data_IF_145921045867
#
_entry.id   IF_145921045867
#
_cell.length_a   1.000
_cell.length_b   1.000
_cell.length_c   1.000
_cell.angle_alpha   90.00
_cell.angle_beta   90.00
_cell.angle_gamma   90.00
#
_symmetry.space_group_name_H-M   'P 1'
#
loop_
_entity.id
_entity.type
_entity.pdbx_description
1 polymer ?
#
# COMPACT_ATOMS: atom_id res chain seq x y z
N UNK A 1 1.01 14.82 -1.55
CA UNK A 1 1.89 14.82 -2.67
C UNK A 1 1.73 13.17 -2.99
N UNK A 2 1.10 12.72 -4.32
CA UNK A 2 0.54 12.10 -4.93
C UNK A 2 1.31 11.50 -5.97
N UNK A 3 2.77 10.86 -5.02
CA UNK A 3 4.08 10.11 -6.12
C UNK A 3 3.48 9.19 -6.59
N UNK A 4 3.11 9.41 -8.18
CA UNK A 4 2.48 8.35 -8.97
C UNK A 4 3.29 7.34 -9.37
N UNK A 5 3.24 6.04 -8.89
CA UNK A 5 3.87 4.89 -9.15
C UNK A 5 3.94 4.74 -10.69
N UNK A 6 2.86 4.73 -11.18
CA UNK A 6 2.77 4.71 -12.81
C UNK A 6 4.01 4.82 -13.46
N UNK A 7 4.91 5.64 -13.18
CA UNK A 7 5.95 6.17 -13.74
C UNK A 7 6.74 5.15 -13.27
N UNK A 8 6.97 4.18 -12.13
CA UNK A 8 7.94 3.61 -12.01
C UNK A 8 7.92 2.35 -12.59
N UNK A 9 9.29 1.24 -12.47
CA UNK A 9 9.13 -0.19 -12.33
C UNK A 9 8.27 -0.87 -11.29
N UNK A 10 8.10 -2.27 -11.86
CA UNK A 10 7.22 -3.02 -10.50
C UNK A 10 8.30 -3.30 -9.68
N UNK A 11 9.46 -3.47 -9.48
CA UNK A 11 10.56 -3.42 -8.10
C UNK A 11 10.28 -1.94 -7.63
N UNK A 12 10.55 -1.10 -7.78
CA UNK A 12 10.85 0.23 -7.84
C UNK A 12 9.32 0.57 -6.65
N UNK A 13 7.85 0.25 -7.04
CA UNK A 13 6.85 0.54 -6.73
C UNK A 13 6.41 -0.09 -5.84
N UNK A 14 6.62 -1.48 -6.22
CA UNK A 14 6.72 -2.53 -4.71
C UNK A 14 6.96 -1.57 -3.60
N UNK A 15 8.69 -1.22 -3.38
CA UNK A 15 9.70 -0.70 -2.13
C UNK A 15 8.31 0.17 -2.10
N UNK A 16 8.18 1.35 -2.90
CA UNK A 16 7.50 2.76 -2.78
C UNK A 16 6.53 2.05 -1.42
N UNK A 17 5.49 1.43 -2.21
CA UNK A 17 4.22 0.71 -1.06
C UNK A 17 4.64 -0.06 -0.15
N UNK A 18 5.57 -0.92 0.32
CA UNK A 18 6.45 -1.58 0.97
C UNK A 18 6.29 -0.21 2.30
N UNK A 19 7.35 0.92 1.66
CA UNK A 19 7.76 2.05 2.80
C UNK A 19 6.39 2.71 3.26
N UNK A 20 5.16 2.61 2.66
CA UNK A 20 3.78 2.86 3.47
C UNK A 20 3.03 1.98 4.11
N UNK A 21 3.35 0.57 4.35
CA UNK A 21 2.83 -0.19 4.79
C UNK A 21 3.82 0.13 6.46
N UNK A 22 5.18 -0.42 6.09
CA UNK A 22 5.88 0.28 7.30
C UNK A 22 5.49 1.47 7.93
N UNK A 23 5.09 2.31 7.29
CA UNK A 23 4.72 3.85 7.96
C UNK A 23 2.96 3.56 8.90
N UNK A 24 2.55 2.40 8.18
CA UNK A 24 0.70 2.19 8.86
C UNK A 24 1.53 1.37 10.40
N UNK A 25 2.29 0.40 9.97
CA UNK A 25 2.41 -0.57 11.38
C UNK A 25 2.88 0.11 12.34
N UNK A 26 3.56 1.29 12.31
CA UNK A 26 4.42 2.23 13.14
C UNK A 26 3.05 3.24 13.63
N UNK A 27 2.47 3.72 13.15
CA UNK A 27 1.14 4.29 13.12
C UNK A 27 0.22 3.55 14.17
N UNK A 28 -0.11 2.39 13.81
CA UNK A 28 -0.61 1.51 14.77
C UNK A 28 -0.74 1.40 15.64
N UNK A 29 1.23 0.92 15.65
CA UNK A 29 1.78 0.98 17.60
C UNK A 29 1.64 1.83 18.09
N UNK A 30 1.84 3.42 17.92
CA UNK A 30 2.11 4.48 18.47
C UNK A 30 0.71 4.57 18.88
N UNK A 31 -0.57 4.59 18.03
CA UNK A 31 -1.58 4.82 18.87
C UNK A 31 -2.33 3.96 19.67
N UNK A 32 -1.65 2.60 19.67
CA UNK A 32 -2.01 1.34 20.42
C UNK A 32 -1.39 2.02 21.69
N UNK A 33 -0.10 2.36 21.75
CA UNK A 33 0.64 2.88 23.50
C UNK A 33 -0.12 4.03 23.71
N UNK A 34 -0.22 5.25 22.52
CA UNK A 34 -0.84 6.41 23.33
C UNK A 34 -2.90 5.97 24.08
N UNK A 35 -3.43 4.97 23.08
CA UNK A 35 -4.79 4.73 23.99
C UNK A 35 -4.28 3.73 25.26
N UNK A 36 -3.49 3.21 25.53
CA UNK A 36 -2.73 2.73 26.89
C UNK A 36 -2.43 3.12 27.89
N UNK A 37 -1.61 4.26 27.19
CA UNK A 37 -1.72 5.41 28.10
C UNK A 37 -2.74 6.27 28.99
N UNK A 38 -3.42 6.60 27.71
CA UNK A 38 -4.83 7.03 28.07
C UNK A 38 -5.69 6.49 29.30
N UNK A 39 -5.51 4.99 29.17
CA UNK A 39 -6.71 4.49 29.63
C UNK A 39 -5.77 4.82 31.79
N UNK A 40 -4.24 4.66 31.73
CA UNK A 40 -3.66 5.09 32.89
C UNK A 40 -4.24 6.03 33.60
N UNK A 41 -3.72 7.12 32.55
CA UNK A 41 -4.14 8.54 32.96
C UNK A 41 -5.67 8.62 33.52
N UNK A 42 -6.66 7.88 33.17
CA UNK A 42 -7.72 8.29 33.22
C UNK A 42 -7.99 7.53 34.82
N UNK A 43 -7.45 6.67 35.15
CA UNK A 43 -7.75 5.77 36.46
C UNK A 43 -6.46 6.45 37.56
N UNK A 44 -5.47 7.33 36.83
CA UNK A 44 -5.10 8.32 37.67
C UNK A 44 -5.89 9.39 38.36
N UNK A 45 -6.60 10.00 37.01
CA UNK A 45 -7.84 10.80 37.58
C UNK A 45 -8.75 10.91 38.47
N UNK A 46 -8.92 9.01 38.27
CA UNK A 46 -10.19 8.89 39.51
C UNK A 46 -9.93 8.29 40.74
N UNK A 47 -7.94 8.12 40.74
CA UNK A 47 -7.55 8.44 42.25
C UNK A 47 -7.30 9.52 42.82
N UNK A 48 -6.90 10.47 41.70
CA UNK A 48 -7.00 11.85 42.58
C UNK A 48 -8.21 12.25 43.19
N UNK A 49 -9.04 12.01 42.58
CA UNK A 49 -10.54 12.45 42.63
C UNK A 49 -11.01 11.92 44.10
N UNK A 50 -10.57 10.56 44.33
CA UNK A 50 -10.91 9.68 45.22
C UNK A 50 -10.40 10.59 46.61
N UNK A 51 -9.15 10.13 46.26
CA UNK A 51 -8.37 10.87 47.93
C UNK A 51 -8.38 12.88 47.82
N UNK A 52 -9.47 13.54 47.05
CA UNK A 52 -9.29 14.67 47.25
C UNK A 52 -8.58 15.53 47.01
N UNK A 53 -7.27 15.10 45.85
CA UNK A 53 -6.41 15.79 45.24
C UNK A 53 -6.96 16.91 44.27
N UNK A 54 -7.39 17.67 44.02
CA UNK A 54 -7.89 18.94 43.32
C UNK A 54 -6.55 19.01 42.19
N UNK A 55 -5.47 19.09 42.72
CA UNK A 55 -4.74 19.58 41.87
C UNK A 55 -4.06 18.73 41.00
N UNK A 56 -3.77 17.40 41.72
CA UNK A 56 -3.32 16.44 40.52
C UNK A 56 -4.44 15.90 39.53
N UNK A 57 -5.20 15.74 40.26
CA UNK A 57 -6.95 15.51 39.21
C UNK A 57 -6.60 16.44 37.83
N UNK A 58 -6.29 17.48 38.06
CA UNK A 58 -6.39 18.89 36.92
C UNK A 58 -4.96 18.44 36.23
N UNK A 59 -4.13 18.39 36.68
CA UNK A 59 -2.43 17.52 36.16
C UNK A 59 -2.97 16.14 35.35
N UNK A 60 -3.37 15.62 35.74
CA UNK A 60 -3.56 14.24 35.24
C UNK A 60 -4.72 14.26 34.32
N UNK A 61 -5.79 15.16 34.35
CA UNK A 61 -7.08 15.33 32.85
C UNK A 61 -6.24 16.22 32.33
N UNK A 62 -5.38 16.95 32.19
CA UNK A 62 -4.64 17.68 31.49
C UNK A 62 -4.09 16.53 30.61
N UNK A 63 -2.98 15.93 31.14
CA UNK A 63 -2.34 14.77 30.53
C UNK A 63 -3.39 13.68 29.51
N UNK A 64 -4.11 13.70 30.03
CA UNK A 64 -5.55 12.59 29.54
C UNK A 64 -5.93 13.36 28.10
N UNK A 65 -6.09 14.26 28.21
CA UNK A 65 -6.74 15.14 27.41
C UNK A 65 -5.82 15.10 25.69
N UNK A 66 -4.28 15.15 26.08
CA UNK A 66 -3.06 15.54 25.19
C UNK A 66 -2.98 14.24 24.47
N UNK A 67 -3.12 12.91 25.31
CA UNK A 67 -2.85 11.83 24.69
C UNK A 67 -4.09 11.41 23.88
N UNK A 68 -5.52 11.59 24.55
CA UNK A 68 -6.69 11.50 23.67
C UNK A 68 -6.68 12.44 22.61
N UNK A 69 -5.98 13.14 22.19
CA UNK A 69 -6.01 14.26 21.46
C UNK A 69 -5.03 13.77 19.85
N UNK A 70 -3.33 13.27 20.57
CA UNK A 70 -2.87 12.32 20.08
C UNK A 70 -3.21 10.87 19.32
N UNK A 71 -4.24 10.41 20.38
CA UNK A 71 -4.42 9.39 19.72
C UNK A 71 -5.65 9.35 18.19
N UNK A 72 -6.60 10.66 18.80
CA UNK A 72 -7.13 10.76 17.50
C UNK A 72 -7.03 11.34 16.37
N UNK A 73 -5.15 11.94 16.05
CA UNK A 73 -4.63 12.39 15.40
C UNK A 73 -4.06 11.26 14.55
N UNK A 74 -3.55 10.18 15.61
CA UNK A 74 -2.65 8.41 14.81
C UNK A 74 -4.16 8.23 14.29
N UNK A 75 -4.84 8.13 14.52
CA UNK A 75 -5.89 7.32 14.08
C UNK A 75 -6.71 7.68 12.74
N UNK A 76 -6.57 9.29 12.82
CA UNK A 76 -6.93 9.55 11.57
C UNK A 76 -5.60 9.55 10.11
N UNK A 77 -4.80 9.22 10.89
CA UNK A 77 -3.28 9.67 10.00
C UNK A 77 -3.38 7.42 9.62
N UNK A 78 -4.00 6.85 10.34
CA UNK A 78 -4.32 5.72 10.13
C UNK A 78 -4.89 5.23 9.44
N UNK A 79 -6.19 6.26 9.41
CA UNK A 79 -6.91 6.08 8.17
C UNK A 79 -6.81 6.37 6.61
N UNK A 80 -5.74 7.69 6.53
CA UNK A 80 -5.53 7.95 5.63
C UNK A 80 -4.49 7.66 4.93
N UNK A 81 -3.27 6.55 5.84
CA UNK A 81 -2.67 5.50 5.14
C UNK A 81 -3.34 4.41 4.33
N UNK A 82 -4.50 3.76 5.44
CA UNK A 82 -4.94 2.34 4.52
C UNK A 82 -5.48 2.77 3.61
N UNK A 83 -6.46 3.97 3.07
CA UNK A 83 -7.30 4.52 2.18
C UNK A 83 -5.71 4.52 0.67
N UNK A 84 -4.85 5.03 1.10
CA UNK A 84 -3.72 5.24 0.14
C UNK A 84 -2.94 3.97 -0.36
N UNK A 85 -2.82 3.04 0.89
CA UNK A 85 -2.55 1.79 0.57
C UNK A 85 -3.29 1.22 -0.76
N UNK A 86 -4.55 1.22 -0.08
CA UNK A 86 -5.59 0.40 -1.00
C UNK A 86 -5.12 1.05 -2.38
N UNK A 87 -5.12 2.06 -2.86
CA UNK A 87 -5.25 2.78 -4.10
C UNK A 87 -3.84 2.67 -4.62
N UNK A 88 -2.65 2.05 -4.46
CA UNK A 88 -1.69 1.86 -4.43
C UNK A 88 -1.24 0.34 -5.12
N UNK A 89 -2.18 -0.23 -3.92
CA UNK A 89 -2.39 -1.74 -4.23
C UNK A 89 -2.95 -2.20 -5.17
N UNK A 90 -4.03 -1.52 -5.91
CA UNK A 90 -4.68 -1.80 -7.33
C UNK A 90 -3.70 -1.14 -8.60
N UNK A 91 -3.06 0.11 -8.30
CA UNK A 91 -1.82 0.35 -9.41
C UNK A 91 -0.71 -0.54 -9.76
N UNK A 92 -0.22 -1.10 -8.34
CA UNK A 92 0.66 -1.98 -8.43
C UNK A 92 0.33 -3.53 -8.46
N UNK A 93 -0.81 -3.85 -8.93
CA UNK A 93 -1.34 -4.83 -9.44
C UNK A 93 -0.86 -4.87 -11.49
N UNK A 94 -1.50 -3.94 -11.56
CA UNK A 94 -1.23 -3.17 -13.26
C UNK A 94 -0.04 -3.30 -13.49
N UNK A 95 0.83 -2.61 -12.52
CA UNK A 95 2.51 -2.49 -12.85
C UNK A 95 2.91 -3.87 -12.78
N UNK A 96 2.34 -4.95 -12.46
CA UNK A 96 2.71 -6.15 -12.06
C UNK A 96 2.22 -7.33 -13.58
N UNK A 97 0.98 -6.96 -13.52
CA UNK A 97 0.55 -7.44 -15.21
C UNK A 97 1.66 -6.76 -16.35
N UNK A 98 1.32 -6.00 -16.10
CA UNK A 98 2.49 -4.80 -17.14
C UNK A 98 4.16 -5.63 -17.77
N UNK A 99 4.52 -6.05 -16.06
CA UNK A 99 6.01 -6.78 -16.12
C UNK A 99 6.20 -7.87 -16.80
N UNK A 100 5.15 -8.36 -16.30
CA UNK A 100 4.81 -10.05 -16.86
C UNK A 100 4.82 -10.33 -18.30
N UNK A 101 3.71 -9.16 -18.89
CA UNK A 101 3.55 -9.20 -20.15
C UNK A 101 5.10 -8.96 -21.05
N UNK A 102 5.48 -8.19 -20.53
CA UNK A 102 6.98 -7.97 -21.28
C UNK A 102 7.58 -8.82 -21.41
N UNK A 103 8.20 -9.69 -19.92
CA UNK A 103 9.15 -10.52 -20.12
C UNK A 103 8.07 -11.91 -21.17
N UNK A 104 6.84 -12.30 -21.19
CA UNK A 104 6.48 -12.95 -22.15
C UNK A 104 6.72 -12.81 -23.28
N UNK A 105 6.52 -11.86 -24.12
CA UNK A 105 6.65 -11.04 -25.11
C UNK A 105 8.73 -11.02 -25.49
N UNK A 106 9.26 -10.67 -24.40
CA UNK A 106 10.63 -10.63 -24.93
C UNK A 106 10.94 -12.13 -25.23
N UNK A 107 10.05 -13.59 -24.60
CA UNK A 107 10.05 -14.54 -24.44
C UNK A 107 10.17 -15.22 -26.17
N UNK A 108 8.78 -14.40 -26.40
CA UNK A 108 8.28 -14.75 -28.26
C UNK A 108 9.13 -14.40 -28.89
N UNK A 109 9.38 -13.07 -28.52
CA UNK A 109 10.70 -12.13 -30.07
C UNK A 109 11.81 -12.93 -29.55
N UNK A 110 12.43 -14.20 -28.50
CA UNK A 110 13.30 -14.40 -28.95
C UNK A 110 13.35 -15.71 -29.42
N UNK A 111 12.23 -16.68 -29.25
CA UNK A 111 11.94 -17.47 -30.40
C UNK A 111 11.54 -17.08 -31.15
N UNK A 112 10.92 -16.01 -31.52
CA UNK A 112 11.12 -15.49 -32.83
C UNK A 112 12.26 -15.80 -34.07
N UNK A 113 13.44 -15.04 -33.37
CA UNK A 113 14.49 -14.77 -33.47
C UNK A 113 15.43 -15.78 -33.91
N UNK A 114 15.24 -17.23 -33.18
CA UNK A 114 15.47 -18.62 -33.13
C UNK A 114 14.98 -19.05 -34.26
N UNK A 115 13.43 -18.78 -34.79
CA UNK A 115 13.06 -19.26 -35.93
C UNK A 115 13.04 -18.65 -37.53
N UNK A 116 14.11 -17.59 -37.28
CA UNK A 116 14.04 -16.73 -38.44
C UNK A 116 15.37 -17.26 -39.76
N UNK A 117 15.78 -18.06 -39.60
CA UNK A 117 16.38 -18.83 -40.34
C UNK A 117 15.47 -19.42 -41.32
N UNK A 118 14.14 -20.58 -40.84
CA UNK A 118 13.73 -21.38 -41.36
C UNK A 118 12.60 -20.97 -42.14
N UNK A 119 12.36 -21.26 -43.56
CA UNK A 119 11.73 -20.50 -44.58
C UNK A 119 9.94 -20.94 -43.75
N UNK A 120 8.59 -19.66 -43.87
CA UNK A 120 7.61 -20.19 -43.32
C UNK A 120 7.44 -20.42 -41.63
N UNK A 121 8.37 -20.57 -41.68
CA UNK A 121 8.22 -20.72 -39.80
C UNK A 121 7.72 -19.01 -39.43
N UNK A 122 8.79 -17.90 -39.49
CA UNK A 122 8.39 -16.75 -39.04
C UNK A 122 7.07 -16.03 -39.34
N UNK A 123 6.15 -16.41 -40.08
CA UNK A 123 5.22 -15.96 -41.07
C UNK A 123 4.03 -16.44 -39.67
N UNK A 124 4.09 -17.99 -39.19
CA UNK A 124 2.98 -18.68 -38.36
C UNK A 124 3.50 -18.02 -37.07
N UNK A 125 4.48 -17.48 -36.73
CA UNK A 125 5.07 -17.29 -35.41
C UNK A 125 4.29 -15.75 -35.14
N UNK A 126 4.90 -15.04 -36.59
CA UNK A 126 3.45 -13.87 -36.26
C UNK A 126 2.17 -13.59 -36.17
N UNK A 127 1.39 -14.59 -37.28
CA UNK A 127 0.26 -14.89 -36.49
C UNK A 127 -0.20 -15.52 -35.52
N UNK A 128 0.87 -16.01 -34.46
CA UNK A 128 0.24 -16.73 -33.41
C UNK A 128 -0.11 -15.19 -32.24
N UNK A 129 1.57 -14.31 -32.42
CA UNK A 129 1.75 -13.77 -31.67
C UNK A 129 0.35 -12.07 -31.74
N UNK A 130 -0.24 -11.99 -33.44
CA UNK A 130 -1.09 -11.25 -33.49
C UNK A 130 -2.75 -11.48 -33.05
N UNK A 131 -2.85 -13.10 -32.92
CA UNK A 131 -3.47 -13.72 -32.42
C UNK A 131 -3.46 -13.20 -30.88
N UNK A 132 -2.85 -13.76 -30.21
CA UNK A 132 -2.46 -13.47 -28.66
C UNK A 132 -2.56 -12.39 -28.02
N UNK A 133 -2.24 -11.31 -29.12
CA UNK A 133 -2.21 -9.65 -28.49
C UNK A 133 -3.64 -9.04 -28.69
N UNK A 134 -4.77 -9.57 -30.18
CA UNK A 134 -5.73 -9.85 -30.22
C UNK A 134 -6.73 -10.02 -29.28
N UNK A 135 -6.29 -11.44 -28.63
CA UNK A 135 -7.34 -11.95 -27.28
C UNK A 135 -7.35 -11.74 -26.24
N UNK A 136 -5.65 -11.10 -25.66
CA UNK A 136 -5.48 -9.79 -24.68
C UNK A 136 -6.56 -8.40 -24.60
N UNK A 137 -6.46 -8.11 -25.56
CA UNK A 137 -7.31 -7.11 -25.64
C UNK A 137 -8.31 -7.36 -25.46
N UNK A 138 -9.10 -8.55 -26.05
CA UNK A 138 -10.40 -8.73 -26.00
C UNK A 138 -10.68 -9.06 -24.17
N UNK A 139 -9.86 -9.60 -23.67
CA UNK A 139 -9.90 -9.92 -22.21
C UNK A 139 -10.20 -8.82 -21.48
N UNK A 140 -8.88 -7.93 -21.50
CA UNK A 140 -8.96 -6.23 -21.26
C UNK A 140 -10.15 -6.20 -20.94
N UNK A 141 -10.87 -5.64 -22.56
CA UNK A 141 -12.08 -4.85 -22.57
C UNK A 141 -13.41 -5.66 -21.77
N UNK A 142 -13.72 -6.91 -21.48
CA UNK A 142 -14.58 -8.03 -20.62
C UNK A 142 -13.65 -7.77 -19.21
N UNK A 143 -13.16 -7.14 -18.85
CA UNK A 143 -12.83 -7.59 -17.32
C UNK A 143 -13.03 -5.87 -16.70
#
# INVERSE_FOLDING_TARGET
MDTDIDSLDYGSAREYVLAFLTTLKQTERERAIAEEELVHWHHRVKLAENRGEPQLKKLAAGRAAELRERATRLAAEEQGLRRKIAVLRQKLLVLRERASFAVDADALLTQLRQLAGEPGALDLTLKELEAQAALEALKRKQG
#
